data_IF_865441459018
#
_entry.id   IF_865441459018
#
_cell.length_a   1.000
_cell.length_b   1.000
_cell.length_c   1.000
_cell.angle_alpha   90.00
_cell.angle_beta   90.00
_cell.angle_gamma   90.00
#
_symmetry.space_group_name_H-M   'P 1'
#
loop_
_entity.id
_entity.type
_entity.pdbx_description
1 polymer ?
#
# COMPACT_ATOMS: atom_id res chain seq x y z
N UNK A 1 89.80 -9.43 -22.64
CA UNK A 1 89.95 -8.42 -21.83
C UNK A 1 88.35 -8.12 -22.26
N UNK A 2 88.17 -7.58 -23.43
CA UNK A 2 86.87 -6.53 -23.66
C UNK A 2 85.77 -7.89 -23.54
N UNK A 3 85.60 -9.01 -24.22
CA UNK A 3 84.67 -9.81 -24.29
C UNK A 3 83.98 -10.27 -23.08
N UNK A 4 85.09 -10.25 -21.60
CA UNK A 4 85.01 -10.88 -20.38
C UNK A 4 83.79 -9.29 -19.78
N UNK A 5 84.06 -8.75 -20.23
CA UNK A 5 83.28 -6.93 -19.13
C UNK A 5 81.92 -6.87 -20.19
N UNK A 6 82.07 -7.66 -21.28
CA UNK A 6 80.85 -7.44 -21.91
C UNK A 6 79.69 -8.71 -21.17
N UNK A 7 80.27 -9.24 -20.94
CA UNK A 7 79.31 -10.96 -20.09
C UNK A 7 78.82 -10.49 -19.05
N UNK A 8 80.07 -9.73 -18.19
CA UNK A 8 79.73 -9.54 -16.90
C UNK A 8 78.55 -8.07 -17.22
N UNK A 9 78.65 -7.43 -17.73
CA UNK A 9 77.08 -6.50 -17.96
C UNK A 9 76.00 -7.04 -18.24
N UNK A 10 76.00 -8.08 -19.43
CA UNK A 10 75.11 -8.78 -20.05
C UNK A 10 74.48 -9.31 -18.61
N UNK A 11 75.31 -9.94 -18.09
CA UNK A 11 74.55 -10.48 -16.84
C UNK A 11 74.16 -9.85 -15.51
N UNK A 12 74.93 -8.63 -15.45
CA UNK A 12 74.34 -7.95 -14.60
C UNK A 12 72.74 -7.28 -14.96
N UNK A 13 72.46 -6.55 -16.47
CA UNK A 13 71.83 -6.33 -16.93
C UNK A 13 70.35 -7.56 -16.83
N UNK A 14 70.40 -8.47 -16.75
CA UNK A 14 69.78 -9.55 -16.77
C UNK A 14 69.15 -9.91 -15.09
N UNK A 15 70.51 -9.74 -14.35
CA UNK A 15 70.31 -9.37 -13.01
C UNK A 15 69.32 -8.69 -12.36
N UNK A 16 69.05 -7.28 -12.60
CA UNK A 16 68.27 -5.94 -12.85
C UNK A 16 67.04 -5.93 -13.31
N UNK A 17 67.04 -6.70 -14.64
CA UNK A 17 65.79 -6.82 -15.06
C UNK A 17 65.22 -8.00 -14.27
N UNK A 18 66.14 -9.11 -13.92
CA UNK A 18 64.64 -10.17 -12.68
C UNK A 18 64.19 -9.49 -11.35
N UNK A 19 65.33 -8.17 -10.74
CA UNK A 19 64.96 -7.82 -9.62
C UNK A 19 63.96 -7.09 -9.93
N UNK A 20 63.66 -5.90 -10.89
CA UNK A 20 62.72 -5.27 -11.46
C UNK A 20 61.62 -6.06 -11.84
N UNK A 21 61.18 -7.06 -12.17
CA UNK A 21 60.28 -7.82 -12.82
C UNK A 21 59.87 -8.55 -10.80
N UNK A 22 60.79 -9.10 -10.41
CA UNK A 22 60.19 -9.23 -9.11
C UNK A 22 59.53 -8.22 -8.25
N UNK A 23 60.03 -7.09 -8.31
CA UNK A 23 59.12 -6.24 -7.64
C UNK A 23 58.05 -5.49 -8.27
N UNK A 24 58.01 -5.75 -9.66
CA UNK A 24 56.49 -5.67 -10.04
C UNK A 24 55.44 -6.63 -9.64
N UNK A 25 56.20 -8.18 -9.69
CA UNK A 25 55.21 -8.98 -9.41
C UNK A 25 54.68 -8.18 -7.40
N UNK A 26 55.53 -8.16 -6.85
CA UNK A 26 55.50 -7.80 -5.21
C UNK A 26 54.35 -6.84 -5.17
N UNK A 27 54.72 -5.69 -5.98
CA UNK A 27 53.73 -4.49 -5.90
C UNK A 27 52.32 -4.94 -6.35
N UNK A 28 52.11 -5.92 -7.48
CA UNK A 28 51.13 -6.32 -7.95
C UNK A 28 50.11 -7.12 -6.93
N UNK A 29 50.90 -8.07 -5.90
CA UNK A 29 50.91 -8.99 -5.08
C UNK A 29 49.93 -8.32 -3.94
N UNK A 30 50.89 -7.04 -3.39
CA UNK A 30 50.43 -6.00 -2.16
C UNK A 30 48.76 -4.86 -2.67
N UNK A 31 48.94 -4.74 -3.85
CA UNK A 31 48.30 -4.10 -4.42
C UNK A 31 46.41 -5.50 -4.48
N UNK A 32 46.71 -6.21 -5.11
CA UNK A 32 45.90 -7.40 -4.52
C UNK A 32 45.38 -7.86 -3.39
N UNK A 33 46.42 -7.75 -2.29
CA UNK A 33 45.83 -8.01 -0.44
C UNK A 33 44.96 -6.54 -0.22
N UNK A 34 45.65 -5.07 -0.95
CA UNK A 34 45.04 -4.42 -0.31
C UNK A 34 43.49 -4.04 -0.52
N UNK A 35 43.44 -4.42 -1.68
CA UNK A 35 41.70 -4.58 -2.61
C UNK A 35 41.03 -6.17 -2.04
N UNK A 36 41.48 -7.05 -1.59
CA UNK A 36 41.05 -7.83 -0.88
C UNK A 36 40.62 -7.42 0.55
N UNK A 37 41.64 -6.82 1.56
CA UNK A 37 41.61 -5.82 2.78
C UNK A 37 40.11 -5.17 2.80
N UNK A 38 40.29 -4.23 1.77
CA UNK A 38 39.55 -3.17 1.14
C UNK A 38 37.95 -4.19 1.35
N UNK A 39 37.62 -4.93 0.45
CA UNK A 39 36.58 -5.50 0.35
C UNK A 39 36.28 -6.38 1.44
N UNK A 40 37.21 -7.20 2.61
CA UNK A 40 36.42 -7.23 3.64
C UNK A 40 36.38 -6.35 4.23
N UNK A 41 36.66 -5.56 4.71
CA UNK A 41 36.10 -4.33 5.41
C UNK A 41 34.73 -3.63 4.59
N UNK A 42 34.33 -3.48 3.47
CA UNK A 42 33.47 -3.39 3.40
C UNK A 42 32.22 -4.41 3.43
N UNK A 43 32.67 -5.76 3.27
CA UNK A 43 31.85 -6.93 3.98
C UNK A 43 31.60 -7.04 5.17
N UNK A 44 32.47 -6.43 5.94
CA UNK A 44 32.31 -6.63 7.42
C UNK A 44 31.07 -5.03 7.58
N UNK A 45 31.57 -4.07 7.56
CA UNK A 45 30.37 -3.14 7.19
C UNK A 45 29.26 -3.18 6.74
N UNK A 46 29.07 -3.83 5.79
CA UNK A 46 27.45 -4.51 5.54
C UNK A 46 27.00 -5.58 6.55
N UNK A 47 27.99 -6.80 7.25
CA UNK A 47 27.54 -7.66 8.01
C UNK A 47 26.99 -6.56 9.49
N UNK A 48 27.67 -5.78 9.70
CA UNK A 48 27.10 -4.51 10.79
C UNK A 48 25.90 -4.35 11.04
N UNK A 49 25.84 -3.50 9.39
CA UNK A 49 24.10 -2.77 8.73
C UNK A 49 23.14 -3.69 9.10
N UNK A 50 23.34 -4.81 8.84
CA UNK A 50 22.96 -5.90 8.72
C UNK A 50 22.28 -6.19 10.26
N UNK A 51 23.40 -6.51 10.82
CA UNK A 51 23.19 -7.18 12.51
C UNK A 51 22.35 -6.29 13.05
N UNK A 52 22.46 -5.27 12.67
CA UNK A 52 22.05 -3.58 13.35
C UNK A 52 20.27 -3.75 12.88
N UNK A 53 19.79 -4.03 11.70
CA UNK A 53 18.72 -4.48 11.30
C UNK A 53 18.29 -4.97 11.91
N UNK A 54 18.63 -6.69 12.18
CA UNK A 54 17.98 -7.75 12.65
C UNK A 54 17.69 -7.50 13.92
N UNK A 55 18.84 -6.54 15.21
CA UNK A 55 18.68 -6.41 16.05
C UNK A 55 17.32 -5.70 16.34
N UNK A 56 17.15 -4.30 15.61
CA UNK A 56 15.94 -3.41 15.39
C UNK A 56 14.37 -4.21 15.07
N UNK A 57 14.67 -5.64 14.32
CA UNK A 57 13.56 -6.30 14.14
C UNK A 57 13.24 -7.12 15.45
N UNK A 58 14.63 -7.39 15.53
CA UNK A 58 13.78 -8.21 16.62
C UNK A 58 13.29 -7.30 18.09
N UNK A 59 14.10 -6.21 18.27
CA UNK A 59 13.09 -5.42 19.13
C UNK A 59 12.04 -4.74 18.77
N UNK A 60 11.32 -4.82 17.20
CA UNK A 60 10.23 -4.07 17.14
C UNK A 60 9.19 -5.43 17.13
N UNK A 61 9.90 -6.68 17.46
CA UNK A 61 9.02 -7.72 17.44
C UNK A 61 8.67 -8.02 18.96
N UNK A 62 9.74 -7.70 19.31
CA UNK A 62 9.50 -7.89 21.10
C UNK A 62 8.77 -7.23 21.49
N UNK A 63 8.73 -5.60 20.96
CA UNK A 63 7.54 -4.19 21.74
C UNK A 63 6.46 -4.67 21.20
N UNK A 64 5.91 -5.29 19.45
CA UNK A 64 5.13 -5.74 19.62
C UNK A 64 4.33 -7.26 20.01
N UNK A 65 5.24 -8.11 20.49
CA UNK A 65 4.68 -9.41 21.23
C UNK A 65 4.50 -8.86 22.91
N UNK A 66 5.00 -7.59 23.26
CA UNK A 66 4.36 -6.74 24.98
C UNK A 66 3.27 -6.84 24.71
N UNK A 67 1.92 -7.70 25.62
CA UNK A 67 0.54 -7.11 25.38
C UNK A 67 0.51 -5.91 25.62
N UNK A 68 -0.26 -5.49 24.61
CA UNK A 68 -0.76 -4.13 24.80
C UNK A 68 -1.74 -3.77 25.98
N UNK A 69 -1.81 -3.04 26.83
CA UNK A 69 -2.41 -2.59 28.14
C UNK A 69 -3.89 -2.79 27.69
N UNK A 70 -4.42 -2.82 26.59
CA UNK A 70 -5.57 -2.71 26.11
C UNK A 70 -5.81 -4.15 25.96
N UNK A 71 -5.33 -4.85 25.14
CA UNK A 71 -5.00 -6.34 25.35
C UNK A 71 -5.39 -7.55 26.70
N UNK A 72 -4.56 -6.70 27.54
CA UNK A 72 -4.86 -7.55 29.09
C UNK A 72 -5.83 -7.36 29.55
N UNK A 73 -6.02 -5.26 29.46
CA UNK A 73 -7.65 -5.39 30.06
C UNK A 73 -9.04 -6.12 29.74
N UNK A 74 -8.52 -6.17 27.88
CA UNK A 74 -9.59 -7.22 27.06
C UNK A 74 -9.09 -8.91 27.75
N UNK A 75 -8.25 -9.25 27.82
CA UNK A 75 -8.04 -11.38 28.37
C UNK A 75 -8.68 -10.91 29.77
N UNK A 76 -8.12 -9.94 30.52
CA UNK A 76 -8.87 -9.75 31.70
C UNK A 76 -10.54 -9.77 31.97
N UNK A 77 -10.98 -9.05 31.30
CA UNK A 77 -12.25 -8.84 31.34
C UNK A 77 -12.79 -10.20 30.47
N UNK A 78 -12.86 -10.73 29.57
CA UNK A 78 -13.19 -12.34 29.28
C UNK A 78 -12.96 -13.48 30.10
N UNK A 79 -11.99 -13.28 30.64
CA UNK A 79 -11.79 -14.35 32.03
C UNK A 79 -12.52 -13.97 33.00
N UNK A 80 -13.16 -12.76 33.54
CA UNK A 80 -14.15 -12.48 34.15
C UNK A 80 -15.50 -12.71 33.61
N UNK A 81 -15.85 -12.65 32.44
CA UNK A 81 -17.38 -13.11 31.96
C UNK A 81 -17.21 -14.61 31.90
N UNK A 82 -15.98 -15.05 31.87
CA UNK A 82 -15.83 -17.11 31.97
C UNK A 82 -16.51 -17.15 33.11
N UNK A 83 -15.57 -16.51 34.37
CA UNK A 83 -15.88 -16.61 35.46
C UNK A 83 -17.19 -16.98 36.25
N UNK A 84 -17.90 -15.85 35.87
CA UNK A 84 -19.39 -15.26 36.14
C UNK A 84 -19.97 -16.05 35.09
N UNK A 85 -19.97 -16.71 33.65
CA UNK A 85 -20.53 -17.89 32.96
C UNK A 85 -20.72 -19.06 34.06
N UNK A 86 -19.28 -19.69 34.20
CA UNK A 86 -19.06 -20.54 35.37
C UNK A 86 -19.92 -20.59 36.45
N UNK A 87 -20.23 -19.69 37.18
CA UNK A 87 -20.69 -19.19 38.53
C UNK A 87 -22.01 -19.09 38.31
N UNK A 88 -22.71 -18.88 37.23
CA UNK A 88 -24.16 -18.57 36.76
C UNK A 88 -24.46 -20.18 36.35
N UNK A 89 -23.72 -20.91 35.85
CA UNK A 89 -23.75 -22.41 35.40
C UNK A 89 -23.75 -23.06 37.02
N UNK A 90 -23.38 -23.05 37.57
CA UNK A 90 -23.35 -24.19 39.00
C UNK A 90 -24.66 -23.47 39.94
N UNK A 91 -25.51 -22.43 39.61
CA UNK A 91 -26.56 -22.34 39.51
C UNK A 91 -26.63 -21.53 41.37
N UNK A 92 -27.80 -21.35 42.25
CA UNK A 92 -27.83 -21.02 43.42
C UNK A 92 -27.78 -21.74 44.02
N UNK A 93 -26.35 -22.00 44.92
CA UNK A 93 -25.67 -23.01 45.60
C UNK A 93 -27.14 -23.56 46.94
N UNK A 94 -28.29 -22.81 47.29
CA UNK A 94 -29.38 -22.63 48.28
C UNK A 94 -30.44 -23.62 47.60
N UNK A 95 -30.80 -25.02 48.22
CA UNK A 95 -32.28 -25.35 47.59
C UNK A 95 -33.26 -24.48 47.49
N UNK A 96 -33.92 -24.20 46.66
CA UNK A 96 -35.27 -23.22 46.63
C UNK A 96 -35.80 -23.98 47.27
N UNK A 97 -36.56 -23.58 48.55
CA UNK A 97 -37.72 -24.10 49.64
C UNK A 97 -39.16 -24.57 48.58
N UNK A 98 -39.42 -25.75 49.12
CA UNK A 98 -40.36 -26.74 48.38
C UNK A 98 -41.93 -25.85 48.24
N UNK A 99 -42.45 -24.87 49.07
CA UNK A 99 -42.78 -23.77 48.31
C UNK A 99 -42.70 -23.31 47.29
N UNK A 100 -41.33 -22.45 46.76
CA UNK A 100 -40.83 -22.04 45.86
C UNK A 100 -41.19 -22.82 44.54
N UNK A 101 -41.08 -24.28 44.50
CA UNK A 101 -40.92 -25.53 43.52
C UNK A 101 -43.01 -25.31 43.30
N UNK A 102 -43.32 -25.62 44.10
CA UNK A 102 -45.22 -25.37 43.89
C UNK A 102 -45.55 -24.43 43.27
N UNK A 103 -45.57 -23.00 43.97
CA UNK A 103 -45.80 -21.82 43.22
C UNK A 103 -44.89 -21.83 41.61
N UNK A 104 -43.23 -22.10 41.67
CA UNK A 104 -43.37 -22.00 40.54
C UNK A 104 -43.93 -22.74 38.75
N UNK A 105 -44.07 -24.38 39.32
CA UNK A 105 -45.22 -25.38 38.80
C UNK A 105 -46.88 -24.25 38.57
N UNK A 106 -47.05 -24.19 39.46
CA UNK A 106 -48.69 -23.46 39.19
C UNK A 106 -48.33 -22.38 38.53
N UNK A 107 -47.55 -21.65 38.66
CA UNK A 107 -47.29 -20.13 37.42
C UNK A 107 -47.02 -20.77 36.14
N UNK A 108 -46.39 -22.03 35.93
CA UNK A 108 -45.94 -22.74 34.54
C UNK A 108 -47.03 -23.48 33.72
N UNK A 109 -48.12 -23.87 34.97
CA UNK A 109 -49.20 -24.01 34.04
C UNK A 109 -50.44 -22.93 34.00
N UNK A 110 -50.35 -22.31 34.64
CA UNK A 110 -51.52 -21.55 34.47
C UNK A 110 -50.77 -20.35 33.35
N UNK A 111 -49.26 -20.67 32.86
CA UNK A 111 -48.62 -19.55 31.48
C UNK A 111 -49.00 -20.62 30.42
N UNK A 112 -49.04 -22.00 30.61
CA UNK A 112 -48.64 -22.72 29.54
C UNK A 112 -51.03 -23.12 28.85
N UNK A 113 -51.61 -22.16 29.84
CA UNK A 113 -52.71 -21.95 29.86
C UNK A 113 -53.56 -21.35 29.02
N UNK A 114 -52.36 -20.02 29.34
CA UNK A 114 -52.64 -18.74 28.08
C UNK A 114 -52.04 -19.06 27.05
N UNK A 115 -52.91 -19.49 25.64
CA UNK A 115 -52.97 -18.93 24.80
C UNK A 115 -52.04 -17.73 24.51
N UNK A 116 -50.41 -17.42 24.06
CA UNK A 116 -49.90 -16.00 23.73
C UNK A 116 -50.09 -16.34 22.35
N UNK A 117 -50.86 -14.87 21.30
CA UNK A 117 -50.68 -15.22 20.16
C UNK A 117 -48.72 -14.97 19.95
N UNK A 118 -48.26 -15.93 19.01
CA UNK A 118 -46.72 -16.35 19.02
C UNK A 118 -46.53 -14.55 18.29
N UNK A 119 -45.69 -14.35 18.88
CA UNK A 119 -44.66 -13.00 19.02
C UNK A 119 -43.49 -12.87 18.16
N UNK A 120 -43.65 -13.35 16.45
CA UNK A 120 -42.95 -13.23 15.86
C UNK A 120 -41.54 -12.57 16.06
N UNK A 121 -40.26 -13.01 16.19
CA UNK A 121 -39.58 -12.23 16.73
C UNK A 121 -39.42 -11.25 15.61
N UNK A 122 -40.18 -9.96 15.63
CA UNK A 122 -39.67 -8.86 14.21
C UNK A 122 -38.63 -8.05 14.58
N UNK A 123 -37.67 -8.11 13.86
CA UNK A 123 -36.23 -7.18 14.07
C UNK A 123 -36.53 -5.62 14.21
N UNK A 124 -35.42 -5.08 15.03
CA UNK A 124 -35.67 -3.49 15.30
C UNK A 124 -36.48 -2.69 14.55
N UNK A 125 -35.86 -2.81 13.23
CA UNK A 125 -36.78 -2.39 11.65
C UNK A 125 -38.04 -2.81 11.66
N UNK A 126 -38.40 -4.21 12.01
CA UNK A 126 -39.52 -4.28 11.83
C UNK A 126 -40.67 -4.05 12.74
N UNK A 127 -39.99 -3.78 13.46
CA UNK A 127 -40.92 -2.95 14.70
C UNK A 127 -41.03 -1.62 14.47
N UNK A 128 -39.80 -0.82 14.04
CA UNK A 128 -40.35 0.50 13.73
C UNK A 128 -41.12 0.34 12.50
N UNK A 129 -41.10 -0.31 11.56
CA UNK A 129 -42.24 -0.38 10.32
C UNK A 129 -43.46 -0.49 10.79
N UNK A 130 -43.84 -1.67 11.82
CA UNK A 130 -44.94 -1.69 12.80
C UNK A 130 -45.84 -0.43 12.93
N UNK A 131 -45.01 0.26 13.78
CA UNK A 131 -45.39 1.27 14.73
C UNK A 131 -45.63 2.50 13.33
N UNK A 132 -45.18 3.25 12.31
CA UNK A 132 -45.05 3.65 11.37
C UNK A 132 -46.46 3.67 10.63
N UNK A 133 -46.85 1.97 10.09
CA UNK A 133 -47.74 1.57 9.50
C UNK A 133 -48.92 1.67 10.62
N UNK A 134 -48.97 1.42 11.75
CA UNK A 134 -49.96 1.72 12.89
C UNK A 134 -50.24 3.37 12.89
N UNK A 135 -49.16 4.28 12.98
CA UNK A 135 -49.60 5.57 12.71
C UNK A 135 -50.31 6.04 11.43
N UNK A 136 -49.65 5.68 10.37
CA UNK A 136 -50.53 5.83 9.18
C UNK A 136 -51.40 4.64 8.53
N UNK A 137 -52.35 4.11 10.18
CA UNK A 137 -54.10 3.59 9.45
C UNK A 137 -53.52 2.01 8.93
N UNK A 138 -51.84 2.14 8.13
CA UNK A 138 -51.92 0.90 7.17
C UNK A 138 -51.69 -0.07 8.00
N UNK A 139 -52.01 -1.24 7.33
CA UNK A 139 -52.02 -2.91 7.72
C UNK A 139 -50.13 -2.78 7.92
N UNK A 140 -49.33 -3.39 8.57
CA UNK A 140 -48.44 -4.07 8.87
C UNK A 140 -48.05 -5.19 7.90
N UNK A 141 -48.06 -5.34 6.42
CA UNK A 141 -47.53 -7.06 6.43
C UNK A 141 -45.79 -6.75 6.21
N UNK A 142 -45.36 -7.95 6.71
CA UNK A 142 -44.34 -8.27 6.90
C UNK A 142 -43.72 -8.96 5.44
N UNK A 143 -42.91 -8.07 4.94
CA UNK A 143 -42.63 -8.78 3.33
C UNK A 143 -41.76 -10.38 3.30
N UNK A 144 -42.73 -11.23 2.69
CA UNK A 144 -41.98 -12.49 2.70
C UNK A 144 -40.54 -12.06 2.27
N UNK A 145 -39.90 -13.06 2.83
CA UNK A 145 -38.29 -13.27 2.69
C UNK A 145 -38.32 -13.69 1.11
N UNK A 146 -37.85 -13.89 0.16
CA UNK A 146 -37.54 -13.92 -1.46
C UNK A 146 -36.49 -15.28 -1.04
N UNK A 147 -37.00 -16.21 -1.09
CA UNK A 147 -36.24 -17.62 -1.60
C UNK A 147 -36.35 -17.67 -2.63
N UNK A 148 -35.57 -17.98 -3.53
CA UNK A 148 -35.18 -18.84 -5.26
C UNK A 148 -36.34 -17.80 -5.72
N UNK A 149 -35.95 -17.07 -6.66
CA UNK A 149 -36.55 -17.01 -8.12
C UNK A 149 -35.56 -16.90 -9.37
N UNK A 150 -36.34 -17.60 -10.51
CA UNK A 150 -34.86 -17.87 -11.32
C UNK A 150 -34.45 -16.81 -12.15
N UNK A 151 -33.34 -16.94 -12.82
CA UNK A 151 -33.19 -15.36 -13.96
C UNK A 151 -34.03 -15.55 -15.32
N UNK A 152 -34.55 -14.37 -15.26
CA UNK A 152 -35.05 -13.68 -16.18
C UNK A 152 -34.44 -13.05 -17.31
N UNK A 153 -34.95 -13.06 -18.19
CA UNK A 153 -34.01 -12.88 -19.54
C UNK A 153 -33.77 -11.29 -20.12
N UNK A 154 -32.48 -10.73 -20.15
CA UNK A 154 -32.22 -9.75 -20.76
C UNK A 154 -32.89 -9.01 -21.71
N UNK A 155 -33.61 -7.79 -21.65
CA UNK A 155 -33.98 -7.05 -23.03
C UNK A 155 -32.83 -6.33 -22.91
N UNK A 156 -32.64 -5.82 -24.44
CA UNK A 156 -31.72 -4.99 -24.50
C UNK A 156 -32.33 -3.81 -24.91
N UNK A 157 -31.78 -2.74 -24.33
CA UNK A 157 -31.61 -1.34 -24.32
C UNK A 157 -31.06 -0.67 -25.18
N UNK A 158 -31.46 0.71 -26.26
CA UNK A 158 -30.22 1.18 -26.95
C UNK A 158 -29.58 2.16 -26.26
N UNK A 159 -28.04 2.07 -27.17
CA UNK A 159 -27.27 3.26 -26.02
C UNK A 159 -27.63 4.49 -26.05
N UNK A 160 -27.19 5.82 -25.11
CA UNK A 160 -27.05 6.75 -24.99
C UNK A 160 -26.19 7.50 -25.64
N UNK A 161 -27.13 8.83 -26.14
CA UNK A 161 -25.87 9.81 -27.16
C UNK A 161 -25.77 10.90 -26.47
N UNK A 162 -24.14 11.43 -27.00
CA UNK A 162 -23.26 12.04 -26.10
C UNK A 162 -23.87 13.27 -25.50
N UNK A 163 -23.84 13.92 -24.14
CA UNK A 163 -24.00 15.34 -23.75
C UNK A 163 -23.37 16.09 -24.18
N UNK A 164 -23.71 17.14 -24.11
CA UNK A 164 -22.14 18.20 -24.26
C UNK A 164 -21.52 18.70 -23.14
N UNK A 165 -20.22 19.36 -23.36
CA UNK A 165 -18.84 19.37 -22.74
C UNK A 165 -19.52 20.36 -21.05
N UNK A 166 -18.98 20.33 -19.87
CA UNK A 166 -19.34 21.10 -18.98
C UNK A 166 -18.08 22.45 -18.93
N UNK A 167 -18.61 23.55 -18.37
CA UNK A 167 -17.31 24.19 -18.30
C UNK A 167 -16.78 23.63 -17.53
N UNK A 168 -14.85 24.19 -17.26
CA UNK A 168 -13.92 24.10 -16.56
C UNK A 168 -13.96 24.89 -15.37
N UNK A 169 -13.66 23.56 -14.79
CA UNK A 169 -13.67 23.61 -13.18
C UNK A 169 -12.86 24.66 -12.57
N UNK A 170 -13.51 25.26 -11.47
CA UNK A 170 -12.08 26.04 -10.48
C UNK A 170 -11.10 25.44 -10.29
N UNK A 171 -9.79 25.57 -10.08
CA UNK A 171 -8.94 24.56 -9.68
C UNK A 171 -9.11 24.52 -7.92
N UNK A 172 -9.04 23.41 -6.95
CA UNK A 172 -8.86 22.86 -5.77
C UNK A 172 -7.43 23.41 -5.33
N UNK A 173 -8.19 24.22 -3.75
CA UNK A 173 -6.32 24.19 -3.42
C UNK A 173 -5.26 23.54 -2.89
N UNK A 174 -5.68 22.14 -3.16
CA UNK A 174 -4.30 21.11 -3.41
C UNK A 174 -3.80 20.97 -4.70
N UNK A 175 -4.50 21.20 -6.16
CA UNK A 175 -4.10 21.30 -7.62
C UNK A 175 -3.45 22.75 -7.56
N UNK A 176 -3.76 23.85 -6.66
CA UNK A 176 -2.45 24.97 -7.05
C UNK A 176 -1.66 24.74 -6.40
N UNK A 177 -1.36 23.78 -5.29
CA UNK A 177 -0.62 23.70 -4.44
C UNK A 177 0.81 22.97 -5.26
N UNK A 178 0.35 21.93 -5.80
CA UNK A 178 0.88 21.07 -6.44
C UNK A 178 1.65 21.67 -8.00
N UNK A 179 0.55 22.38 -8.12
CA UNK A 179 1.07 23.66 -9.66
C UNK A 179 2.03 24.27 -9.22
N UNK A 180 1.93 24.91 -8.09
CA UNK A 180 3.06 26.32 -7.77
C UNK A 180 4.23 25.48 -6.95
N UNK A 181 4.19 23.90 -6.88
CA UNK A 181 5.16 23.19 -6.49
C UNK A 181 6.10 22.19 -7.57
N UNK A 182 5.31 22.00 -8.94
CA UNK A 182 5.66 21.60 -9.89
C UNK A 182 6.73 23.00 -10.22
N UNK A 183 6.05 24.11 -10.59
CA UNK A 183 6.96 25.11 -11.38
C UNK A 183 7.48 25.60 -10.36
N UNK A 184 7.89 25.89 -8.99
CA UNK A 184 8.85 26.06 -8.28
C UNK A 184 10.57 24.81 -8.69
N UNK A 185 9.97 23.56 -8.58
CA UNK A 185 10.47 22.51 -9.51
C UNK A 185 11.51 22.63 -10.62
N UNK A 186 10.22 23.53 -11.68
CA UNK A 186 11.03 23.80 -13.03
C UNK A 186 11.70 25.22 -13.08
N UNK A 187 11.63 25.95 -12.16
CA UNK A 187 12.66 27.03 -11.97
C UNK A 187 13.66 27.27 -11.42
N UNK A 188 14.06 26.09 -10.32
CA UNK A 188 14.95 25.32 -10.01
C UNK A 188 15.90 24.23 -10.73
N UNK A 189 15.90 23.92 -12.04
CA UNK A 189 16.00 22.91 -12.89
C UNK A 189 16.56 24.14 -14.10
N UNK A 190 15.99 25.69 -14.32
CA UNK A 190 16.13 26.30 -15.38
C UNK A 190 17.03 27.45 -14.74
N UNK A 191 17.74 27.57 -13.47
CA UNK A 191 19.12 28.30 -12.63
C UNK A 191 19.98 27.22 -12.67
N UNK A 192 19.88 26.71 -13.17
CA UNK A 192 21.25 25.03 -13.10
C UNK A 192 21.80 25.36 -14.47
N UNK A 193 21.14 25.77 -15.67
CA UNK A 193 21.55 25.51 -17.25
C UNK A 193 21.89 26.46 -17.48
N UNK A 194 22.14 27.75 -16.74
CA UNK A 194 22.90 29.02 -17.54
C UNK A 194 24.39 29.11 -17.08
N UNK A 195 25.15 27.80 -16.95
CA UNK A 195 26.82 27.72 -16.73
C UNK A 195 27.51 27.23 -17.67
N UNK A 196 26.48 26.06 -18.27
CA UNK A 196 27.18 25.63 -19.10
C UNK A 196 27.26 25.87 -20.59
N UNK A 197 27.17 27.40 -21.22
CA UNK A 197 27.49 27.32 -22.19
C UNK A 197 28.57 28.05 -22.92
N UNK A 198 29.63 27.33 -22.98
CA UNK A 198 31.39 27.10 -24.02
C UNK A 198 31.44 25.88 -24.84
N UNK A 199 31.93 26.64 -26.33
CA UNK A 199 32.87 25.02 -26.99
C UNK A 199 31.80 23.82 -27.41
N UNK A 200 32.69 23.01 -28.34
CA UNK A 200 33.53 23.43 -29.28
C UNK A 200 32.34 22.85 -31.13
N UNK A 201 32.92 23.33 -32.29
CA UNK A 201 32.74 23.13 -33.70
C UNK A 201 32.29 21.81 -33.91
N UNK A 202 32.05 22.15 -35.52
CA UNK A 202 31.92 21.38 -36.56
C UNK A 202 32.21 19.92 -36.65
N UNK A 203 31.02 19.07 -37.46
CA UNK A 203 31.36 18.03 -38.97
C UNK A 203 30.57 17.90 -39.61
N UNK A 204 30.94 18.24 -40.53
CA UNK A 204 29.66 18.08 -41.65
C UNK A 204 30.58 16.96 -42.26
N UNK A 205 29.46 15.75 -42.42
CA UNK A 205 29.39 14.61 -43.17
C UNK A 205 28.04 14.10 -42.81
N UNK A 206 27.56 12.91 -43.50
CA UNK A 206 26.56 11.78 -43.92
C UNK A 206 25.42 12.23 -43.92
N UNK A 207 24.43 12.33 -45.09
CA UNK A 207 23.32 12.53 -45.73
C UNK A 207 22.76 11.18 -45.85
N UNK A 208 23.56 10.13 -45.97
CA UNK A 208 23.28 9.01 -46.33
C UNK A 208 21.85 7.91 -45.12
N UNK A 209 22.53 8.58 -44.15
CA UNK A 209 21.69 7.64 -42.19
C UNK A 209 20.33 8.43 -41.93
N UNK A 210 20.05 9.51 -42.34
CA UNK A 210 18.59 9.86 -41.85
C UNK A 210 17.26 9.22 -42.08
N UNK A 211 17.28 8.18 -43.36
CA UNK A 211 16.26 7.88 -44.15
C UNK A 211 16.03 6.40 -42.49
N UNK A 212 17.36 6.25 -42.23
CA UNK A 212 17.37 4.69 -41.70
C UNK A 212 17.20 5.62 -39.60
N UNK A 213 17.86 6.42 -39.30
CA UNK A 213 17.14 7.07 -38.13
C UNK A 213 15.64 7.68 -38.26
N UNK A 214 15.24 7.93 -39.25
CA UNK A 214 13.65 8.75 -39.41
C UNK A 214 12.82 7.22 -39.47
N UNK A 215 12.69 6.40 -39.39
CA UNK A 215 12.15 4.68 -39.68
C UNK A 215 12.52 4.55 -38.37
N UNK A 216 13.56 4.68 -37.73
CA UNK A 216 13.45 4.09 -35.95
C UNK A 216 12.75 4.89 -35.09
N UNK A 217 13.11 6.02 -35.24
CA UNK A 217 12.09 7.15 -34.61
C UNK A 217 10.67 7.39 -35.02
N UNK A 218 10.55 6.63 -35.82
CA UNK A 218 9.24 6.72 -36.11
C UNK A 218 8.34 5.37 -35.78
N UNK A 219 9.06 4.11 -35.26
CA UNK A 219 8.95 3.29 -34.62
C UNK A 219 8.85 3.02 -33.53
N UNK A 220 9.39 3.89 -32.72
CA UNK A 220 9.04 4.10 -31.60
C UNK A 220 8.06 5.82 -31.29
N UNK A 221 7.44 6.20 -31.87
CA UNK A 221 6.68 7.18 -32.19
C UNK A 221 5.69 6.13 -31.91
N UNK A 222 5.51 5.12 -32.89
CA UNK A 222 4.22 4.27 -32.53
C UNK A 222 4.01 3.78 -31.04
N UNK A 223 4.75 3.76 -30.40
CA UNK A 223 5.09 3.16 -29.07
C UNK A 223 4.83 4.50 -28.10
N UNK A 224 4.64 5.75 -28.92
CA UNK A 224 4.66 7.49 -27.77
C UNK A 224 5.83 7.50 -27.28
N UNK A 225 6.86 7.02 -27.66
CA UNK A 225 8.84 6.66 -26.84
C UNK A 225 9.41 7.59 -27.86
N UNK A 226 10.44 8.64 -27.60
CA UNK A 226 11.03 9.05 -27.57
C UNK A 226 12.80 8.52 -27.78
N UNK A 227 13.19 7.93 -28.59
CA UNK A 227 14.69 7.49 -28.95
C UNK A 227 15.33 7.80 -28.12
N UNK A 228 15.70 10.28 -28.66
CA UNK A 228 16.77 10.30 -27.85
C UNK A 228 16.67 10.56 -26.19
N UNK A 229 15.41 10.25 -25.66
CA UNK A 229 15.11 10.36 -24.38
C UNK A 229 15.21 9.13 -23.66
N UNK A 230 15.51 7.97 -24.32
CA UNK A 230 16.08 6.88 -23.73
C UNK A 230 17.75 6.33 -24.00
N UNK A 231 17.99 7.19 -25.18
CA UNK A 231 19.26 7.11 -25.36
C UNK A 231 19.80 7.89 -24.48
N UNK A 232 19.69 9.53 -24.05
CA UNK A 232 20.11 10.20 -22.98
C UNK A 232 19.98 9.90 -21.72
N UNK A 233 19.19 9.01 -21.42
CA UNK A 233 18.87 8.29 -20.11
C UNK A 233 19.71 7.82 -19.45
N UNK A 234 20.75 8.47 -18.25
CA UNK A 234 21.93 7.29 -17.61
C UNK A 234 21.77 6.24 -17.04
N UNK A 235 21.74 4.89 -17.28
CA UNK A 235 21.75 3.53 -17.47
C UNK A 235 21.39 3.09 -16.04
N UNK A 236 22.33 4.13 -14.82
CA UNK A 236 22.42 3.70 -13.66
C UNK A 236 21.47 4.24 -12.67
N UNK A 237 20.31 4.20 -13.28
CA UNK A 237 19.10 4.65 -12.49
C UNK A 237 18.54 3.27 -11.93
N UNK A 238 18.87 1.96 -12.24
CA UNK A 238 18.14 0.89 -11.93
C UNK A 238 18.14 -0.24 -10.51
N UNK A 239 19.40 0.36 -10.23
CA UNK A 239 20.06 0.39 -8.72
C UNK A 239 18.77 0.40 -7.37
N UNK A 240 18.39 1.83 -7.60
CA UNK A 240 16.92 2.16 -6.69
C UNK A 240 15.51 2.20 -6.97
N UNK A 241 15.46 1.18 -8.00
CA UNK A 241 14.31 0.64 -8.74
C UNK A 241 13.40 -0.59 -7.38
N UNK A 242 13.95 -0.84 -6.43
CA UNK A 242 13.28 -1.88 -5.64
C UNK A 242 12.70 -1.34 -4.59
N UNK A 243 11.37 -1.38 -4.35
CA UNK A 243 11.08 -0.91 -3.31
C UNK A 243 10.69 -2.17 -2.11
N UNK A 244 11.74 -1.54 -1.13
CA UNK A 244 11.71 -2.51 0.32
C UNK A 244 10.26 -3.12 0.63
N UNK A 245 10.38 -4.39 1.39
CA UNK A 245 9.23 -4.97 2.14
C UNK A 245 8.00 -3.74 2.93
N UNK A 246 9.26 -2.65 3.86
CA UNK A 246 8.58 -2.05 4.91
C UNK A 246 8.00 -0.91 3.82
N UNK A 247 8.53 -0.39 2.68
CA UNK A 247 8.03 0.66 2.22
C UNK A 247 6.28 0.08 1.30
N UNK A 248 6.56 -0.87 1.00
CA UNK A 248 5.33 -1.48 0.34
C UNK A 248 4.02 -1.70 1.28
N UNK A 249 4.26 -2.33 2.97
CA UNK A 249 3.27 -2.02 3.99
C UNK A 249 2.60 -0.92 4.09
N UNK A 250 3.90 0.03 4.27
CA UNK A 250 3.59 1.37 4.65
C UNK A 250 2.68 2.21 3.53
N UNK A 251 2.70 2.03 2.27
CA UNK A 251 2.41 2.44 1.35
C UNK A 251 0.70 1.37 1.59
N UNK A 252 0.58 0.31 1.67
CA UNK A 252 -0.77 -0.44 1.65
C UNK A 252 -1.55 0.56 2.50
N UNK A 253 -0.83 0.85 3.65
CA UNK A 253 -1.81 1.05 5.23
C UNK A 253 -2.47 2.34 4.48
N UNK A 254 -1.14 3.10 4.00
CA UNK A 254 -1.58 4.79 3.95
C UNK A 254 -2.52 4.84 2.04
N UNK A 255 -2.86 3.67 1.64
CA UNK A 255 -3.77 3.42 0.33
C UNK A 255 -5.14 3.15 1.19
N UNK A 256 -4.92 1.79 2.09
CA UNK A 256 -6.29 1.69 2.88
C UNK A 256 -6.70 2.61 3.46
N UNK A 257 -6.03 3.56 4.64
CA UNK A 257 -6.65 4.79 5.26
C UNK A 257 -7.16 5.53 3.93
N UNK A 258 -6.85 5.93 2.84
CA UNK A 258 -7.05 6.97 1.58
C UNK A 258 -8.27 6.44 1.46
N UNK A 259 -8.66 5.12 0.98
CA UNK A 259 -9.82 4.70 0.34
C UNK A 259 -10.85 4.45 1.65
N UNK A 260 -10.52 4.47 2.77
CA UNK A 260 -11.81 4.55 3.54
C UNK A 260 -12.56 5.82 3.57
N UNK A 261 -10.96 7.03 3.85
CA UNK A 261 -12.05 7.81 3.56
C UNK A 261 -12.48 8.52 2.57
N UNK A 262 -12.36 8.18 1.16
CA UNK A 262 -13.05 8.01 0.30
C UNK A 262 -14.59 7.54 0.21
N UNK A 263 -14.57 6.13 1.14
CA UNK A 263 -15.79 6.38 0.62
C UNK A 263 -17.20 6.86 1.75
N UNK A 264 -16.37 7.03 3.02
CA UNK A 264 -16.84 7.68 3.67
C UNK A 264 -17.40 9.15 3.22
N UNK A 265 -16.70 9.83 1.85
CA UNK A 265 -16.75 11.21 1.86
C UNK A 265 -18.03 10.76 0.71
N UNK A 266 -17.80 10.22 -0.28
CA UNK A 266 -18.98 9.61 -0.81
C UNK A 266 -20.22 8.70 -0.29
N UNK A 267 -20.08 8.06 0.75
CA UNK A 267 -21.72 7.85 1.75
C UNK A 267 -21.94 9.47 2.01
N UNK A 268 -20.92 10.57 2.67
CA UNK A 268 -22.15 11.25 3.36
C UNK A 268 -22.66 12.11 1.86
N UNK A 269 -21.83 12.46 0.91
CA UNK A 269 -22.28 12.94 -0.38
C UNK A 269 -23.49 12.34 -0.76
N UNK A 270 -23.60 10.97 -1.17
CA UNK A 270 -25.08 9.98 -1.46
C UNK A 270 -26.26 10.95 -0.21
N UNK A 271 -25.48 10.43 1.28
CA UNK A 271 -26.91 10.67 2.06
C UNK A 271 -27.34 12.37 1.53
N UNK A 272 -26.65 13.34 1.54
CA UNK A 272 -26.61 14.83 1.29
C UNK A 272 -27.97 14.95 0.06
N UNK A 273 -27.40 14.16 -1.40
CA UNK A 273 -27.85 13.95 -2.42
C UNK A 273 -29.61 13.80 -2.24
N UNK A 274 -29.80 12.44 -1.22
CA UNK A 274 -30.71 11.40 -0.77
C UNK A 274 -31.85 12.37 -0.51
N UNK A 275 -31.30 13.36 0.56
CA UNK A 275 -31.77 14.40 1.39
C UNK A 275 -32.42 15.31 0.15
N UNK A 276 -31.88 15.86 -0.26
CA UNK A 276 -32.16 17.11 -1.23
C UNK A 276 -33.00 16.45 -2.00
N UNK A 277 -33.07 15.09 -2.75
CA UNK A 277 -33.93 15.02 -3.59
C UNK A 277 -35.38 14.88 -2.91
N UNK A 278 -35.16 13.90 -1.37
CA UNK A 278 -36.71 14.30 -0.91
C UNK A 278 -37.11 15.39 -0.47
N UNK A 279 -36.27 16.29 -0.18
CA UNK A 279 -36.65 17.59 0.04
C UNK A 279 -37.69 17.98 -1.52
N UNK A 280 -37.21 17.74 -2.10
CA UNK A 280 -37.73 18.36 -3.90
C UNK A 280 -38.62 17.46 -3.86
N UNK A 281 -38.72 16.26 -3.61
CA UNK A 281 -39.80 15.36 -3.75
C UNK A 281 -41.67 15.51 -2.95
N UNK A 282 -40.54 16.37 -1.35
CA UNK A 282 -41.91 16.38 -0.28
C UNK A 282 -42.44 17.90 -0.73
N UNK A 283 -41.72 18.76 -1.22
CA UNK A 283 -42.29 20.20 -1.65
C UNK A 283 -43.34 20.42 -2.59
N UNK A 284 -43.65 19.32 -3.51
CA UNK A 284 -44.62 19.43 -4.36
C UNK A 284 -46.37 19.21 -4.51
#
# INVERSE_FOLDING_TARGET
>A
MQFEALKREAQARAAAQREELARKMAERDAKRNESEREAQRRQEDRARWLAKERAKAQEARAAAAKPSALAERRAAAAARVEKAAVEKARGPEKPRTPAFQKAKAQAAEKRAQLTRPSDSTLTREEKRQKRMAKDLGVSFRRAPRADAAPPRKATRTPAPAPAPAAPPRRKTAREQFVEDEARRKREAAEEDSEDDMYDEDEDEDEDEDDTQASLRDEIWGLFGKKRQQYMARDVDSDEDMEAGAFDVLNEERRAAAHARREDEREERALLEAKRRKMQARGGA
#
